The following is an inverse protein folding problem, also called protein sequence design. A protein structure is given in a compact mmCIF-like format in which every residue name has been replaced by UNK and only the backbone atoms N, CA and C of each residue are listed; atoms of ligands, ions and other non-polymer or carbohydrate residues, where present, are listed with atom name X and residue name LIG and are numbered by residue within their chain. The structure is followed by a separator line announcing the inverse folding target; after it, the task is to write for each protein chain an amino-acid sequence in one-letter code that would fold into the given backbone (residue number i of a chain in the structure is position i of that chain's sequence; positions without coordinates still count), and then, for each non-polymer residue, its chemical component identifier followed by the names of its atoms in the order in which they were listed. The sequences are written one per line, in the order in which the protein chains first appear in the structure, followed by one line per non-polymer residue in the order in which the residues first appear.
data_IF_334203166061
#
_entry.id   IF_334203166061
#
_cell.length_a   1.000
_cell.length_b   1.000
_cell.length_c   1.000
_cell.angle_alpha   90.00
_cell.angle_beta   90.00
_cell.angle_gamma   90.00
#
_symmetry.space_group_name_H-M   'P 1'
#
loop_
_entity.id
_entity.type
_entity.pdbx_description
1 polymer ?
#
# COMPACT_ATOMS: atom_id res chain seq x y z
N UNK A 1 58.42 -8.95 91.11
CA UNK A 1 58.20 -7.49 90.83
C UNK A 1 57.77 -7.29 89.12
N UNK A 2 56.41 -7.05 89.44
CA UNK A 2 55.69 -6.52 87.90
C UNK A 2 55.58 -5.38 87.73
N UNK A 3 56.25 -5.26 86.11
CA UNK A 3 56.26 -4.35 85.32
C UNK A 3 54.76 -4.09 84.08
N UNK A 4 54.20 -3.40 84.77
CA UNK A 4 52.87 -3.74 83.68
C UNK A 4 53.40 -2.60 82.27
N UNK A 5 53.21 -3.13 80.92
CA UNK A 5 53.11 -2.13 79.69
C UNK A 5 52.02 -3.06 78.42
N UNK A 6 51.51 -2.63 78.34
CA UNK A 6 50.80 -1.88 77.27
C UNK A 6 51.60 -2.42 75.44
N UNK A 7 50.73 -3.35 74.86
CA UNK A 7 50.87 -3.57 73.40
C UNK A 7 49.53 -3.02 73.14
N UNK A 8 49.62 -1.69 72.19
CA UNK A 8 47.91 -0.95 71.92
C UNK A 8 47.83 -1.93 70.36
N UNK A 9 46.43 -1.91 70.48
CA UNK A 9 45.27 -2.21 69.89
C UNK A 9 44.85 -2.02 68.40
N UNK A 10 45.53 -2.36 67.19
CA UNK A 10 45.64 -1.80 66.18
C UNK A 10 44.47 -2.73 64.96
N UNK A 11 43.71 -3.42 65.28
CA UNK A 11 42.90 -4.24 64.29
C UNK A 11 40.94 -3.71 64.36
N UNK A 12 41.06 -2.20 64.49
CA UNK A 12 39.29 -2.23 64.13
C UNK A 12 39.63 -0.80 63.37
N UNK A 13 40.80 -0.16 62.78
CA UNK A 13 40.38 0.17 61.23
C UNK A 13 40.04 0.00 60.39
N UNK A 14 41.00 -0.88 59.94
CA UNK A 14 40.90 -2.06 58.53
C UNK A 14 39.43 -2.72 58.27
N UNK A 15 38.49 -3.16 59.49
CA UNK A 15 37.32 -3.46 59.39
C UNK A 15 36.33 -2.73 58.57
N UNK A 16 36.56 -1.41 59.18
CA UNK A 16 35.38 -0.21 58.78
C UNK A 16 35.46 -0.16 57.15
N UNK A 17 36.83 0.44 56.80
CA UNK A 17 37.76 0.10 55.17
C UNK A 17 36.90 -0.72 54.34
N UNK A 18 37.21 -2.00 54.65
CA UNK A 18 36.81 -3.08 54.10
C UNK A 18 35.71 -3.62 54.04
N UNK A 19 34.58 -3.16 54.75
CA UNK A 19 33.18 -3.15 54.86
C UNK A 19 32.69 -1.84 54.01
N UNK A 20 33.40 -1.02 54.04
CA UNK A 20 32.58 0.21 53.34
C UNK A 20 33.22 0.13 51.64
N UNK A 21 34.47 -0.45 51.78
CA UNK A 21 34.74 -0.71 49.76
C UNK A 21 33.96 -1.98 49.67
N UNK A 22 33.32 -2.98 50.16
CA UNK A 22 32.91 -4.09 50.19
C UNK A 22 31.19 -4.19 49.69
N UNK A 23 30.51 -2.78 50.41
CA UNK A 23 29.48 -2.43 50.73
C UNK A 23 29.44 -1.39 48.92
N UNK A 24 30.15 -0.54 48.63
CA UNK A 24 30.14 0.42 47.90
C UNK A 24 30.46 -0.69 46.31
N UNK A 25 31.20 -2.02 46.33
CA UNK A 25 31.16 -2.67 45.62
C UNK A 25 30.42 -3.24 44.81
N UNK A 26 29.23 -3.82 46.34
CA UNK A 26 28.39 -4.54 45.55
C UNK A 26 26.97 -4.03 45.14
N UNK A 27 27.06 -2.67 45.67
CA UNK A 27 25.73 -1.10 45.39
C UNK A 27 26.26 -1.17 43.62
N UNK A 28 27.95 -0.94 43.32
CA UNK A 28 27.94 -0.81 42.03
C UNK A 28 27.69 -1.91 41.08
N UNK A 29 27.72 -2.75 42.14
CA UNK A 29 27.39 -4.15 40.87
C UNK A 29 25.58 -4.47 40.70
N UNK A 30 25.15 -4.25 41.65
CA UNK A 30 23.61 -3.81 41.50
C UNK A 30 22.79 -2.87 41.01
N UNK A 31 23.61 -1.58 40.59
CA UNK A 31 23.25 -0.69 39.89
C UNK A 31 23.39 -0.92 38.55
N UNK A 32 24.47 -1.68 38.44
CA UNK A 32 25.14 -2.03 36.49
C UNK A 32 24.47 -2.96 36.18
N UNK A 33 23.92 -3.95 36.82
CA UNK A 33 23.23 -4.88 36.85
C UNK A 33 21.78 -4.46 36.08
N UNK A 34 21.16 -3.40 37.08
CA UNK A 34 19.93 -3.16 36.72
C UNK A 34 19.77 -2.42 35.66
N UNK A 35 21.35 -1.44 35.14
CA UNK A 35 21.39 -0.35 34.18
C UNK A 35 21.33 -1.62 33.19
N UNK A 36 22.27 -2.68 33.05
CA UNK A 36 21.96 -3.37 32.09
C UNK A 36 20.88 -4.22 31.72
N UNK A 37 20.54 -4.41 32.63
CA UNK A 37 18.83 -5.20 32.30
C UNK A 37 17.85 -4.65 32.15
N UNK A 38 17.90 -3.07 32.28
CA UNK A 38 16.82 -2.11 31.82
C UNK A 38 17.35 -2.10 30.05
N UNK A 39 18.37 -1.80 29.77
CA UNK A 39 18.45 -1.48 28.32
C UNK A 39 18.46 -2.73 27.43
N UNK A 40 18.96 -4.12 27.98
CA UNK A 40 18.24 -5.17 27.33
C UNK A 40 16.84 -5.29 27.27
N UNK A 41 15.72 -5.09 28.41
CA UNK A 41 14.59 -5.47 28.12
C UNK A 41 13.60 -4.00 27.00
N UNK A 42 14.55 -3.04 27.14
CA UNK A 42 14.33 -1.65 26.17
C UNK A 42 14.63 -2.12 24.73
N UNK A 43 15.75 -3.23 24.62
CA UNK A 43 16.18 -3.47 23.28
C UNK A 43 15.35 -4.36 23.17
N UNK A 44 14.99 -5.51 22.96
CA UNK A 44 14.05 -6.41 22.81
C UNK A 44 12.53 -5.87 22.83
N UNK A 45 11.99 -4.66 23.95
CA UNK A 45 11.04 -4.34 23.16
C UNK A 45 10.44 -2.96 22.19
N UNK A 46 11.94 -3.27 21.53
CA UNK A 46 11.92 -2.51 20.39
C UNK A 46 11.97 -3.14 19.21
N UNK A 47 12.82 -4.49 19.36
CA UNK A 47 12.65 -5.43 18.50
C UNK A 47 11.23 -5.96 17.76
N UNK A 48 10.56 -6.17 19.31
CA UNK A 48 9.20 -7.08 19.21
C UNK A 48 8.74 -6.13 18.39
N UNK A 49 8.20 -4.23 18.76
CA UNK A 49 7.57 -3.62 18.35
C UNK A 49 7.40 -3.22 16.52
N UNK A 50 8.49 -3.73 16.10
CA UNK A 50 9.13 -2.88 14.67
C UNK A 50 8.96 -4.53 13.94
N UNK A 51 8.69 -5.56 14.56
CA UNK A 51 8.44 -6.97 13.94
C UNK A 51 6.68 -6.83 13.97
N UNK A 52 5.93 -6.27 15.17
CA UNK A 52 4.60 -5.97 15.14
C UNK A 52 3.59 -4.89 13.84
N UNK A 53 4.97 -4.21 13.17
CA UNK A 53 4.88 -3.18 12.26
C UNK A 53 4.41 -3.45 11.14
N UNK A 54 4.40 -4.75 10.16
CA UNK A 54 4.37 -4.72 9.08
C UNK A 54 3.45 -5.98 8.78
N UNK A 55 2.39 -5.58 7.90
CA UNK A 55 1.39 -7.11 7.25
C UNK A 55 0.12 -7.20 8.11
N UNK A 56 -1.15 -6.54 7.84
CA UNK A 56 -2.34 -6.81 8.05
C UNK A 56 -2.24 -8.01 6.82
N UNK A 57 -2.70 -8.99 7.18
CA UNK A 57 -2.94 -10.23 6.37
C UNK A 57 -4.03 -10.05 5.48
N UNK A 58 -3.39 -9.31 3.96
CA UNK A 58 -4.18 -8.84 2.92
C UNK A 58 -5.04 -10.06 1.71
N UNK A 59 -4.76 -11.51 2.24
CA UNK A 59 -5.19 -12.43 1.37
C UNK A 59 -6.42 -13.08 2.37
N UNK A 60 -7.15 -12.63 2.96
CA UNK A 60 -8.61 -13.10 3.49
C UNK A 60 -9.25 -14.03 3.09
N UNK A 61 -9.65 -13.64 1.48
CA UNK A 61 -10.59 -14.08 0.85
C UNK A 61 -9.81 -15.98 0.26
N UNK A 62 -10.76 -16.73 1.45
CA UNK A 62 -10.64 -18.12 0.79
C UNK A 62 -10.91 -18.95 -0.59
N UNK A 63 -10.05 -19.38 -1.10
CA UNK A 63 -10.56 -20.00 -2.83
C UNK A 63 -11.60 -20.40 -2.69
N UNK A 64 -12.42 -20.97 -1.87
CA UNK A 64 -13.52 -21.22 -2.28
C UNK A 64 -15.11 -19.95 -2.37
N UNK A 65 -14.36 -18.87 -1.04
CA UNK A 65 -15.06 -17.86 -1.69
C UNK A 65 -14.85 -16.96 -2.73
N UNK A 66 -13.46 -17.02 -3.37
CA UNK A 66 -13.35 -16.37 -4.62
C UNK A 66 -14.34 -16.90 -5.89
N UNK A 67 -14.15 -18.50 -5.72
CA UNK A 67 -14.97 -19.31 -6.95
C UNK A 67 -16.35 -18.68 -6.42
N UNK A 68 -17.07 -18.52 -5.44
CA UNK A 68 -17.96 -18.05 -4.87
C UNK A 68 -18.72 -17.26 -5.21
N UNK A 69 -17.93 -15.97 -5.09
CA UNK A 69 -17.60 -14.58 -5.48
C UNK A 69 -18.20 -14.31 -7.15
N UNK A 70 -17.37 -14.79 -7.52
CA UNK A 70 -17.43 -14.75 -9.19
C UNK A 70 -18.52 -15.23 -9.51
N UNK A 71 -19.06 -16.73 -9.29
CA UNK A 71 -19.89 -17.63 -9.78
C UNK A 71 -21.62 -16.82 -9.50
N UNK A 72 -21.31 -16.63 -8.25
CA UNK A 72 -22.26 -15.22 -8.23
C UNK A 72 -22.72 -13.59 -8.88
N UNK A 73 -21.65 -13.12 -9.19
CA UNK A 73 -21.56 -12.31 -10.05
C UNK A 73 -21.90 -12.81 -11.80
N UNK A 74 -21.49 -13.56 -12.01
CA UNK A 74 -21.81 -14.85 -13.34
C UNK A 74 -23.40 -14.85 -13.25
N UNK A 75 -23.80 -15.36 -12.22
CA UNK A 75 -25.15 -15.61 -12.55
C UNK A 75 -26.37 -14.65 -12.16
N UNK A 76 -25.92 -13.53 -11.23
CA UNK A 76 -26.64 -12.43 -10.80
C UNK A 76 -26.96 -11.43 -12.48
N UNK A 77 -25.65 -11.37 -13.00
CA UNK A 77 -25.31 -10.76 -14.61
C UNK A 77 -26.27 -11.76 -15.88
N UNK A 78 -26.13 -13.20 -15.32
CA UNK A 78 -26.58 -14.02 -16.03
C UNK A 78 -28.18 -13.63 -16.11
N UNK A 79 -28.84 -13.67 -14.85
CA UNK A 79 -30.29 -13.40 -15.09
C UNK A 79 -30.83 -11.99 -15.15
N UNK A 80 -30.25 -11.22 -14.66
CA UNK A 80 -30.57 -9.83 -14.47
C UNK A 80 -30.08 -8.64 -15.51
N UNK A 81 -29.17 -8.77 -16.07
CA UNK A 81 -28.66 -7.89 -17.37
C UNK A 81 -29.27 -7.82 -18.73
N UNK A 82 -29.98 -6.58 -18.55
CA UNK A 82 -30.98 -6.50 -19.75
C UNK A 82 -30.01 -5.91 -21.04
N UNK A 83 -28.67 -5.62 -21.60
CA UNK A 83 -28.36 -5.08 -21.98
C UNK A 83 -26.87 -5.98 -23.08
N UNK A 84 -27.35 -7.46 -22.97
CA UNK A 84 -26.51 -8.15 -23.41
C UNK A 84 -26.54 -8.14 -25.10
N UNK A 85 -27.74 -7.77 -25.48
CA UNK A 85 -27.50 -7.42 -27.32
C UNK A 85 -26.71 -5.71 -27.94
N UNK A 86 -26.15 -5.13 -26.72
CA UNK A 86 -25.13 -4.82 -26.86
C UNK A 86 -23.83 -5.01 -26.80
N UNK A 87 -23.63 -6.23 -26.63
CA UNK A 87 -22.30 -6.87 -26.64
C UNK A 87 -22.50 -8.54 -27.50
N UNK A 88 -23.04 -8.20 -28.27
CA UNK A 88 -23.16 -9.29 -29.25
C UNK A 88 -22.36 -10.68 -29.25
N UNK A 89 -21.03 -10.50 -29.12
CA UNK A 89 -19.97 -11.31 -29.63
C UNK A 89 -19.29 -11.94 -28.03
N UNK A 90 -19.85 -11.19 -26.94
CA UNK A 90 -19.49 -11.56 -25.65
C UNK A 90 -20.18 -12.88 -25.44
N UNK A 91 -19.31 -13.74 -25.03
CA UNK A 91 -20.41 -15.46 -24.64
C UNK A 91 -19.58 -15.54 -23.10
N UNK A 92 -20.41 -14.88 -22.35
CA UNK A 92 -20.20 -14.36 -20.86
C UNK A 92 -20.08 -16.00 -20.18
N UNK A 93 -20.29 -17.10 -20.28
CA UNK A 93 -20.54 -18.29 -20.09
C UNK A 93 -18.64 -18.78 -19.95
N UNK A 94 -17.96 -18.49 -21.45
CA UNK A 94 -17.23 -18.97 -21.31
C UNK A 94 -15.85 -17.62 -21.08
N UNK A 95 -16.55 -16.91 -20.79
CA UNK A 95 -15.55 -15.43 -20.11
C UNK A 95 -15.32 -15.54 -18.47
N UNK A 96 -16.47 -16.40 -17.96
CA UNK A 96 -16.49 -16.73 -16.51
C UNK A 96 -15.84 -18.12 -16.40
N UNK A 97 -15.88 -19.00 -17.09
CA UNK A 97 -14.84 -20.36 -17.15
C UNK A 97 -13.91 -19.76 -17.24
N UNK A 98 -12.92 -19.01 -18.31
CA UNK A 98 -11.86 -18.64 -18.17
C UNK A 98 -11.12 -17.46 -17.54
N UNK A 99 -12.48 -16.77 -16.63
CA UNK A 99 -12.22 -16.47 -15.56
C UNK A 99 -11.84 -17.05 -13.65
N UNK A 100 -12.54 -18.15 -13.88
CA UNK A 100 -11.53 -19.12 -12.54
C UNK A 100 -10.66 -19.29 -12.38
N UNK A 101 -9.29 -19.15 -13.45
CA UNK A 101 -8.39 -20.02 -12.96
C UNK A 101 -7.57 -17.94 -12.55
N UNK A 102 -7.76 -16.92 -13.00
CA UNK A 102 -7.25 -15.73 -12.60
C UNK A 102 -7.37 -15.76 -11.13
N UNK A 103 -9.52 -15.62 -10.65
CA UNK A 103 -9.38 -15.34 -9.46
C UNK A 103 -8.57 -16.47 -8.72
N UNK A 104 -8.18 -17.52 -8.95
CA UNK A 104 -7.39 -18.27 -8.04
C UNK A 104 -6.08 -18.06 -7.67
N UNK A 105 -5.41 -17.93 -8.84
CA UNK A 105 -4.25 -17.10 -9.06
C UNK A 105 -3.74 -16.19 -8.28
N UNK A 106 -4.75 -14.99 -7.74
CA UNK A 106 -4.86 -13.83 -7.28
C UNK A 106 -3.51 -14.06 -6.24
N UNK A 107 -2.87 -13.31 -5.80
CA UNK A 107 -1.55 -12.91 -4.60
C UNK A 107 -1.82 -12.51 -3.26
N UNK A 108 -3.70 -11.53 -3.57
CA UNK A 108 -4.21 -10.58 -2.49
C UNK A 108 -5.31 -10.52 -1.91
N UNK A 109 -6.21 -9.96 -1.72
CA UNK A 109 -7.84 -9.67 -2.30
C UNK A 109 -8.00 -8.42 -3.01
N UNK A 110 -7.12 -7.54 -2.74
CA UNK A 110 -7.11 -6.82 -3.96
C UNK A 110 -7.12 -7.29 -5.18
N UNK A 111 -6.06 -8.07 -5.51
CA UNK A 111 -5.73 -8.69 -6.99
C UNK A 111 -7.12 -9.42 -7.05
N UNK A 112 -7.66 -9.86 -6.29
CA UNK A 112 -8.85 -10.41 -6.32
C UNK A 112 -10.16 -9.77 -6.79
N UNK A 113 -10.55 -8.29 -6.12
CA UNK A 113 -11.07 -7.23 -7.16
C UNK A 113 -10.73 -6.83 -8.43
N UNK A 114 -9.39 -7.04 -8.42
CA UNK A 114 -9.17 -6.32 -9.80
C UNK A 114 -9.67 -7.47 -10.79
N UNK A 115 -9.09 -8.71 -10.66
CA UNK A 115 -10.19 -9.64 -11.48
C UNK A 115 -11.13 -9.45 -11.63
N UNK A 116 -12.27 -9.10 -10.61
CA UNK A 116 -13.56 -9.41 -10.68
C UNK A 116 -13.97 -7.73 -11.60
N UNK A 117 -13.09 -6.70 -11.27
CA UNK A 117 -13.86 -5.61 -12.26
C UNK A 117 -13.52 -6.20 -13.39
N UNK A 118 -12.01 -6.37 -13.95
CA UNK A 118 -11.99 -6.71 -15.28
C UNK A 118 -13.01 -7.74 -15.95
N UNK A 119 -13.34 -8.59 -15.27
CA UNK A 119 -14.71 -9.32 -15.95
C UNK A 119 -15.79 -8.83 -15.78
N UNK A 120 -16.12 -8.13 -15.34
CA UNK A 120 -17.32 -7.16 -15.05
C UNK A 120 -17.44 -5.99 -16.55
N UNK A 121 -16.22 -5.49 -16.42
CA UNK A 121 -15.37 -4.68 -17.93
C UNK A 121 -16.12 -5.11 -18.93
N UNK A 122 -16.09 -6.49 -19.44
CA UNK A 122 -16.63 -7.35 -20.55
C UNK A 122 -17.61 -6.49 -20.48
N UNK A 123 -18.85 -6.35 -20.22
CA UNK A 123 -19.81 -6.08 -20.23
C UNK A 123 -20.18 -4.78 -21.08
N UNK A 124 -19.33 -4.21 -21.28
CA UNK A 124 -19.19 -2.48 -21.84
C UNK A 124 -20.06 -1.83 -21.09
N UNK A 125 -20.44 -1.41 -20.12
CA UNK A 125 -21.61 -1.00 -19.83
C UNK A 125 -21.02 0.02 -18.17
N UNK A 126 -21.52 1.46 -18.60
CA UNK A 126 -21.14 2.13 -17.26
C UNK A 126 -21.20 2.17 -16.21
N UNK A 127 -22.43 1.42 -15.95
CA UNK A 127 -23.52 1.60 -14.49
C UNK A 127 -23.47 -0.25 -13.86
N UNK A 128 -22.39 -0.86 -14.92
CA UNK A 128 -22.46 -2.16 -13.62
C UNK A 128 -20.68 -2.61 -13.80
N UNK A 129 -20.80 -2.08 -12.02
CA UNK A 129 -19.37 -1.92 -11.47
C UNK A 129 -19.22 -3.04 -9.94
N UNK A 130 -17.67 -3.22 -9.90
CA UNK A 130 -17.25 -3.82 -8.96
C UNK A 130 -16.37 -2.70 -8.03
N UNK A 131 -17.15 -2.65 -6.72
CA UNK A 131 -16.22 -1.99 -5.83
C UNK A 131 -15.53 -2.70 -4.43
N UNK A 132 -14.05 -2.65 -4.44
CA UNK A 132 -12.92 -3.17 -3.59
C UNK A 132 -13.90 -2.29 -1.75
N UNK A 133 -13.19 -3.04 -1.23
CA UNK A 133 -13.93 -2.82 0.31
C UNK A 133 -13.00 -1.06 0.24
N UNK A 134 -13.46 -0.12 1.55
CA UNK A 134 -12.91 1.08 1.58
C UNK A 134 -11.62 1.11 1.78
N UNK A 135 -11.50 -0.04 2.45
CA UNK A 135 -9.86 -0.15 3.26
C UNK A 135 -9.03 -0.16 2.10
N UNK A 136 -8.95 -1.44 1.02
CA UNK A 136 -8.64 -1.40 -0.11
C UNK A 136 -8.28 -0.59 -1.22
N UNK A 137 -9.33 0.24 -1.44
CA UNK A 137 -9.33 1.42 -2.07
C UNK A 137 -8.78 2.67 -1.50
N UNK A 138 -8.56 2.76 -0.42
CA UNK A 138 -7.77 3.62 0.79
C UNK A 138 -6.27 3.47 0.03
N UNK A 139 -5.93 2.15 0.35
CA UNK A 139 -4.57 1.79 0.30
C UNK A 139 -3.74 2.23 -1.41
N UNK A 140 -4.75 1.06 -2.28
CA UNK A 140 -4.31 0.93 -3.86
C UNK A 140 -4.63 1.97 -4.53
N UNK A 141 -6.00 2.53 -4.45
CA UNK A 141 -6.19 3.39 -5.24
C UNK A 141 -6.19 5.16 -4.78
N UNK A 142 -5.28 5.39 -4.19
CA UNK A 142 -4.62 6.96 -4.39
C UNK A 142 -5.06 7.57 -5.58
N UNK A 143 -5.71 8.55 -5.10
CA UNK A 143 -6.44 9.36 -6.31
C UNK A 143 -5.76 10.36 -7.05
N UNK A 144 -4.37 10.66 -7.56
CA UNK A 144 -3.57 11.60 -8.10
C UNK A 144 -4.72 12.84 -8.75
N UNK A 145 -5.97 12.42 -8.87
CA UNK A 145 -6.99 13.55 -9.25
C UNK A 145 -7.02 14.47 -7.84
N UNK A 146 -6.84 14.03 -6.60
CA UNK A 146 -6.44 15.41 -5.43
C UNK A 146 -5.19 16.39 -5.60
N UNK A 147 -4.28 15.20 -6.92
CA UNK A 147 -2.98 16.15 -7.16
C UNK A 147 -2.98 17.25 -8.27
N UNK A 148 -3.07 16.50 -9.24
CA UNK A 148 -3.60 17.05 -10.68
C UNK A 148 -4.49 15.98 -11.37
N UNK A 149 -4.78 16.67 -12.88
CA UNK A 149 -6.01 16.27 -13.31
C UNK A 149 -5.39 16.11 -14.78
N UNK A 150 -6.34 15.42 -15.23
CA UNK A 150 -5.23 15.03 -16.82
C UNK A 150 -6.60 14.99 -17.58
N UNK A 151 -6.47 15.46 -19.44
CA UNK A 151 -7.31 14.48 -20.21
C UNK A 151 -6.66 14.64 -21.54
N UNK A 152 -7.20 13.85 -22.18
CA UNK A 152 -7.00 13.64 -23.92
C UNK A 152 -7.45 14.55 -24.72
N UNK A 153 -6.26 15.72 -24.89
CA UNK A 153 -6.47 16.46 -25.88
C UNK A 153 -5.76 16.59 -27.26
N UNK A 154 -6.50 15.92 -28.08
CA UNK A 154 -5.37 16.47 -29.58
C UNK A 154 -4.46 14.96 -29.63
N UNK A 155 -5.32 13.83 -29.49
CA UNK A 155 -4.34 12.64 -28.83
C UNK A 155 -2.68 12.99 -28.06
N UNK A 156 -3.03 13.44 -26.79
CA UNK A 156 -1.98 13.99 -25.54
C UNK A 156 -2.47 14.17 -24.89
N UNK A 157 -1.94 13.53 -23.33
CA UNK A 157 -2.10 13.20 -22.21
C UNK A 157 -1.88 14.63 -21.63
N UNK A 158 -2.90 15.58 -21.65
CA UNK A 158 -2.44 17.27 -21.26
C UNK A 158 -2.81 17.05 -19.71
N UNK A 159 -1.76 17.88 -19.04
CA UNK A 159 -2.05 17.96 -17.44
C UNK A 159 -3.30 19.70 -17.29
N UNK A 160 -4.47 19.64 -16.94
CA UNK A 160 -5.47 20.61 -16.72
C UNK A 160 -5.38 21.35 -15.86
N UNK A 161 -5.22 20.96 -14.37
CA UNK A 161 -4.95 21.20 -13.43
C UNK A 161 -3.74 20.77 -12.67
N UNK A 162 -3.32 21.66 -11.77
CA UNK A 162 -2.28 21.37 -11.09
C UNK A 162 -2.49 21.59 -9.47
N UNK A 163 -2.69 20.66 -8.55
CA UNK A 163 -4.33 21.48 -7.17
C UNK A 163 -2.82 21.09 -6.25
N UNK A 164 -1.75 20.52 -6.23
CA UNK A 164 -1.06 20.40 -5.16
C UNK A 164 0.06 21.68 -5.22
N UNK A 165 0.54 22.23 -4.11
CA UNK A 165 1.16 23.04 -4.34
C UNK A 165 2.52 23.19 -4.31
N UNK A 166 2.89 22.02 -3.84
CA UNK A 166 4.69 21.46 -3.78
C UNK A 166 4.97 20.72 -5.16
N UNK A 167 3.98 20.48 -6.48
CA UNK A 167 3.90 20.18 -7.52
C UNK A 167 4.18 21.16 -8.19
N UNK A 168 3.24 22.32 -8.27
CA UNK A 168 3.27 23.79 -9.07
C UNK A 168 4.94 24.22 -8.84
N UNK A 169 5.29 24.03 -6.86
CA UNK A 169 6.43 24.85 -7.26
C UNK A 169 7.77 24.21 -7.95
N UNK A 170 7.35 22.88 -7.56
CA UNK A 170 8.62 21.77 -8.42
C UNK A 170 8.34 21.90 -10.19
N UNK A 171 7.54 23.10 -10.46
CA UNK A 171 7.77 23.45 -12.32
C UNK A 171 6.35 22.94 -13.02
N UNK A 172 5.23 21.92 -12.24
CA UNK A 172 4.70 21.45 -12.92
C UNK A 172 3.74 22.53 -13.32
N UNK A 173 3.03 22.73 -14.54
CA UNK A 173 2.07 23.80 -15.18
C UNK A 173 0.99 23.12 -15.44
N UNK A 174 -0.39 23.41 -15.74
CA UNK A 174 -1.64 23.14 -16.79
C UNK A 174 -1.06 23.62 -18.27
N UNK A 175 -1.27 22.48 -19.04
CA UNK A 175 -0.84 22.46 -20.76
C UNK A 175 0.37 22.05 -20.98
N UNK A 176 0.85 21.01 -19.74
CA UNK A 176 2.03 20.35 -20.24
C UNK A 176 1.60 19.00 -20.54
N UNK A 177 2.29 18.32 -21.64
CA UNK A 177 2.01 17.08 -21.79
C UNK A 177 3.14 15.60 -21.39
N UNK A 178 1.87 14.89 -20.50
CA UNK A 178 2.50 13.74 -19.85
C UNK A 178 2.55 12.70 -21.36
N UNK A 179 4.17 12.71 -21.39
CA UNK A 179 4.95 11.67 -22.77
C UNK A 179 5.56 10.48 -22.14
N UNK A 180 5.59 9.98 -20.77
CA UNK A 180 5.94 8.58 -20.14
C UNK A 180 5.13 8.55 -18.85
N UNK A 181 4.53 7.30 -18.08
CA UNK A 181 4.41 7.22 -16.73
C UNK A 181 5.35 5.79 -16.75
N UNK A 182 5.91 6.00 -15.92
CA UNK A 182 6.90 4.64 -15.52
C UNK A 182 7.29 4.03 -16.58
N UNK A 183 8.35 5.07 -17.41
CA UNK A 183 9.11 4.84 -18.34
C UNK A 183 8.93 4.42 -18.95
N UNK A 184 6.60 4.30 -19.62
CA UNK A 184 6.42 3.78 -20.92
C UNK A 184 5.46 5.24 -21.39
N UNK A 185 5.15 4.44 -22.66
CA UNK A 185 4.18 5.47 -23.43
C UNK A 185 2.84 5.20 -22.76
N UNK A 186 2.25 6.82 -22.30
CA UNK A 186 1.15 6.68 -21.73
C UNK A 186 -0.17 6.02 -22.06
N UNK A 187 -0.06 5.73 -23.45
CA UNK A 187 -1.28 5.10 -24.20
C UNK A 187 -1.26 3.51 -23.75
N UNK A 188 0.48 3.20 -24.02
CA UNK A 188 0.49 1.77 -23.94
C UNK A 188 0.23 1.58 -22.31
N UNK A 189 0.97 2.56 -21.19
CA UNK A 189 0.66 2.49 -20.14
C UNK A 189 -1.22 2.14 -19.74
N UNK A 190 -2.21 3.10 -20.20
CA UNK A 190 -2.85 2.91 -20.20
C UNK A 190 -3.91 2.17 -20.36
N UNK A 191 -3.47 1.41 -21.53
CA UNK A 191 -4.04 0.09 -22.45
C UNK A 191 -3.93 -1.03 -21.29
N UNK A 192 -2.60 -1.19 -20.53
CA UNK A 192 -2.19 -2.37 -19.94
C UNK A 192 -2.50 -2.23 -18.49
N UNK A 193 -2.82 -1.07 -17.73
CA UNK A 193 -2.89 -0.78 -16.01
C UNK A 193 -4.11 -0.24 -16.41
N UNK A 194 -4.90 0.48 -16.90
CA UNK A 194 -5.91 1.16 -16.86
C UNK A 194 -7.50 0.40 -17.53
N UNK A 195 -7.08 0.66 -18.57
CA UNK A 195 -8.19 -0.17 -19.65
C UNK A 195 -8.75 -1.40 -19.53
N UNK A 196 -8.03 -2.12 -19.19
CA UNK A 196 -8.33 -3.39 -18.52
C UNK A 196 -9.47 -3.56 -17.41
N UNK A 197 -9.83 -2.60 -16.02
CA UNK A 197 -10.55 -2.47 -15.22
C UNK A 197 -11.71 -1.18 -15.20
N UNK A 198 -11.83 -0.45 -16.25
CA UNK A 198 -12.74 0.51 -16.46
C UNK A 198 -13.96 0.11 -17.16
N UNK A 199 -15.18 0.37 -16.50
CA UNK A 199 -16.66 -0.24 -17.36
C UNK A 199 -17.23 1.31 -17.73
N UNK A 200 -17.44 1.04 -19.00
CA UNK A 200 -18.28 2.24 -19.69
C UNK A 200 -19.07 1.42 -20.85
N UNK A 201 -19.95 2.40 -21.09
CA UNK A 201 -21.36 2.25 -21.94
C UNK A 201 -20.90 2.67 -23.53
N UNK A 202 -19.81 3.91 -23.29
CA UNK A 202 -19.47 4.63 -24.59
C UNK A 202 -17.96 4.74 -24.53
N UNK A 203 -17.33 5.18 -25.87
CA UNK A 203 -16.22 5.33 -26.30
C UNK A 203 -15.52 6.71 -25.78
N UNK A 204 -16.49 7.76 -25.78
CA UNK A 204 -16.01 8.94 -24.52
C UNK A 204 -16.24 8.89 -23.58
N UNK A 205 -16.91 8.18 -22.75
CA UNK A 205 -16.86 7.70 -21.23
C UNK A 205 -15.82 7.15 -20.92
N UNK A 206 -15.07 5.85 -21.65
CA UNK A 206 -14.26 5.13 -21.70
C UNK A 206 -12.95 5.96 -21.72
N UNK A 207 -12.77 7.17 -22.60
CA UNK A 207 -11.67 7.40 -22.69
C UNK A 207 -11.52 8.69 -21.41
N UNK A 208 -12.59 8.93 -21.27
CA UNK A 208 -12.55 9.75 -19.76
C UNK A 208 -12.55 9.51 -18.45
N UNK A 209 -12.59 7.84 -18.62
CA UNK A 209 -12.10 7.20 -17.27
C UNK A 209 -10.64 6.96 -17.60
N UNK A 210 -10.32 6.73 -18.78
CA UNK A 210 -8.70 6.05 -18.41
C UNK A 210 -8.02 7.13 -18.14
N UNK A 211 -8.44 8.39 -19.18
CA UNK A 211 -7.26 9.48 -19.17
C UNK A 211 -7.36 10.35 -18.05
N UNK A 212 -8.74 10.44 -16.97
CA UNK A 212 -9.00 11.96 -16.50
C UNK A 212 -9.20 11.18 -15.07
N UNK A 213 -9.77 10.23 -14.88
CA UNK A 213 -10.38 9.57 -13.80
C UNK A 213 -9.69 9.17 -13.01
N UNK A 214 -8.34 7.48 -13.89
CA UNK A 214 -7.60 6.70 -13.21
C UNK A 214 -6.41 6.52 -14.14
N UNK A 215 -5.88 6.96 -14.59
CA UNK A 215 -4.82 7.34 -15.10
C UNK A 215 -3.35 7.02 -14.51
N UNK A 216 -3.63 7.84 -13.30
CA UNK A 216 -2.44 7.95 -12.47
C UNK A 216 -2.67 8.13 -11.45
N UNK A 217 -4.12 6.80 -11.17
CA UNK A 217 -4.16 6.48 -9.76
C UNK A 217 -3.42 4.95 -9.74
N UNK A 218 -3.45 4.89 -7.84
CA UNK A 218 -2.51 3.71 -7.76
C UNK A 218 -2.16 3.79 -6.27
N UNK A 219 -0.99 2.66 -5.95
CA UNK A 219 -1.46 2.99 -4.58
C UNK A 219 -0.57 3.67 -3.76
N UNK A 220 -0.72 4.25 -3.04
CA UNK A 220 -0.49 6.27 -1.80
C UNK A 220 1.15 5.25 -1.38
N UNK A 221 1.76 4.11 -1.65
CA UNK A 221 3.17 3.73 -1.02
C UNK A 221 3.79 3.27 -2.09
N UNK A 222 3.71 3.43 -3.35
CA UNK A 222 4.15 3.46 -4.81
C UNK A 222 3.75 4.51 -5.22
N UNK A 223 4.75 5.53 -5.52
CA UNK A 223 4.64 6.92 -6.39
C UNK A 223 4.61 6.68 -7.66
N UNK A 224 3.66 6.67 -8.71
CA UNK A 224 3.75 7.25 -10.15
C UNK A 224 4.76 7.89 -10.38
N UNK A 225 5.62 7.62 -11.59
CA UNK A 225 6.85 8.41 -12.13
C UNK A 225 6.05 9.32 -13.48
N UNK A 226 6.26 10.36 -13.71
CA UNK A 226 5.44 10.70 -15.14
C UNK A 226 6.72 11.71 -15.31
N UNK A 227 7.00 11.61 -16.67
CA UNK A 227 7.60 12.41 -17.82
C UNK A 227 6.69 13.68 -18.45
N UNK A 228 7.52 14.69 -18.19
CA UNK A 228 6.78 15.99 -18.93
C UNK A 228 7.48 16.51 -20.01
N UNK A 229 6.53 17.20 -21.33
CA UNK A 229 6.85 17.83 -21.95
C UNK A 229 6.05 19.36 -22.04
N UNK A 230 7.05 20.25 -22.00
CA UNK A 230 6.11 21.78 -22.33
C UNK A 230 5.72 22.06 -23.81
N UNK A 231 4.58 22.77 -23.69
CA UNK A 231 4.38 23.17 -24.74
C UNK A 231 5.19 23.50 -26.12
N UNK A 232 6.15 23.68 -26.15
CA UNK A 232 7.54 24.25 -26.71
C UNK A 232 8.29 23.35 -27.12
N UNK A 233 8.12 21.97 -26.41
CA UNK A 233 9.70 21.41 -26.98
C UNK A 233 10.44 21.15 -25.98
#
# INVERSE_FOLDING_TARGET
MGINWLYPNNRKNNNSLLTTIFKNAIELYKNNYKKMKTKVLSFIMIVTISLCAFGQDENKISNNDKIFGLSLLWKEVSYNFAFFNQVPNLNWDSCYMASLPKVLETTNDWDYYLELQKFMSLLQDGHTRIFPPVQLRNKYFGTSTKHLTTRLIENKVIITRVLDDSLRIQGLKQGMEIVAINDMDPFVYAEKYVAPYVYASTPQDRLLQIFSQFLLSGSTIEPIKIEIEDLNG
#
